data_IF_360780120298
#
_entry.id   IF_360780120298
#
_cell.length_a   1.000
_cell.length_b   1.000
_cell.length_c   1.000
_cell.angle_alpha   90.00
_cell.angle_beta   90.00
_cell.angle_gamma   90.00
#
_symmetry.space_group_name_H-M   'P 1'
#
loop_
_entity.id
_entity.type
_entity.pdbx_description
1 polymer ?
#
# COMPACT_ATOMS: atom_id res chain seq x y z
N UNK A 1 30.17 11.29 -8.16
CA UNK A 1 29.15 12.17 -6.68
C UNK A 1 29.23 11.17 -5.56
N UNK A 2 29.66 11.03 -4.76
CA UNK A 2 29.82 10.64 -3.32
C UNK A 2 28.47 9.75 -2.65
N UNK A 3 27.87 8.87 -3.80
CA UNK A 3 26.21 8.91 -3.17
C UNK A 3 26.53 7.89 -1.92
N UNK A 4 27.18 7.13 -1.77
CA UNK A 4 28.21 5.88 -0.84
C UNK A 4 28.32 6.94 0.79
N UNK A 5 29.14 7.93 0.35
CA UNK A 5 29.64 8.94 1.60
C UNK A 5 28.46 9.74 2.05
N UNK A 6 27.81 10.00 1.24
CA UNK A 6 26.27 10.54 1.75
C UNK A 6 25.74 10.07 2.42
N UNK A 7 25.04 8.72 2.14
CA UNK A 7 24.48 7.54 2.73
C UNK A 7 25.13 6.96 4.26
N UNK A 8 26.49 7.49 4.48
CA UNK A 8 27.16 6.91 5.34
C UNK A 8 26.99 7.84 6.40
N UNK A 9 27.03 9.59 5.83
CA UNK A 9 26.84 10.35 6.81
C UNK A 9 25.31 10.06 7.58
N UNK A 10 24.19 10.40 6.45
CA UNK A 10 22.79 10.15 6.91
C UNK A 10 22.87 8.72 8.06
N UNK A 11 23.39 7.61 8.00
CA UNK A 11 23.42 6.40 8.70
C UNK A 11 23.43 6.89 9.98
N UNK A 12 24.27 7.97 10.35
CA UNK A 12 24.90 8.36 11.70
C UNK A 12 23.54 8.97 12.65
N UNK A 13 22.61 9.38 12.12
CA UNK A 13 21.20 9.85 12.55
C UNK A 13 20.44 8.70 12.77
N UNK A 14 19.54 8.13 13.54
CA UNK A 14 18.71 7.00 13.53
C UNK A 14 17.16 7.75 13.16
N UNK A 15 16.26 7.05 12.63
CA UNK A 15 15.37 7.26 12.06
C UNK A 15 15.14 8.45 11.24
N UNK A 16 14.18 9.13 10.90
CA UNK A 16 14.08 10.46 9.83
C UNK A 16 13.88 10.00 8.57
N UNK A 17 13.53 8.66 8.29
CA UNK A 17 13.63 7.53 6.81
C UNK A 17 12.80 8.99 5.70
N UNK A 18 11.83 9.52 5.65
CA UNK A 18 11.78 10.39 5.13
C UNK A 18 12.72 11.70 4.53
N UNK A 19 12.82 11.96 5.22
CA UNK A 19 14.20 13.42 5.59
C UNK A 19 15.10 13.00 4.30
N UNK A 20 16.07 11.42 4.63
CA UNK A 20 17.17 10.86 4.20
C UNK A 20 16.76 10.28 2.40
N UNK A 21 15.47 10.01 2.46
CA UNK A 21 14.86 9.16 1.27
C UNK A 21 14.91 10.51 0.73
N UNK A 22 14.01 11.76 0.93
CA UNK A 22 13.95 13.01 0.20
C UNK A 22 15.24 13.40 -0.55
N UNK A 23 16.34 13.08 0.15
CA UNK A 23 17.98 13.74 0.12
C UNK A 23 18.49 12.84 -1.19
N UNK A 24 18.72 11.37 -1.44
CA UNK A 24 18.54 10.17 -1.64
C UNK A 24 17.94 10.80 -3.01
N UNK A 25 16.68 10.98 -3.26
CA UNK A 25 15.88 11.28 -5.04
C UNK A 25 16.17 12.44 -5.13
N UNK A 26 16.58 13.41 -4.21
CA UNK A 26 17.31 14.68 -5.25
C UNK A 26 18.95 14.22 -5.63
N UNK A 27 19.91 13.78 -4.74
CA UNK A 27 20.86 13.30 -5.78
C UNK A 27 20.92 12.75 -6.23
N UNK A 28 19.78 11.49 -6.61
CA UNK A 28 20.00 10.68 -7.94
C UNK A 28 19.22 11.43 -8.85
N UNK A 29 18.07 12.39 -9.50
CA UNK A 29 17.97 13.21 -10.01
C UNK A 29 18.61 14.54 -10.60
N UNK A 30 20.12 14.83 -9.61
CA UNK A 30 20.62 15.75 -9.96
C UNK A 30 22.06 14.54 -10.66
N UNK A 31 22.41 13.50 -10.35
CA UNK A 31 22.98 12.50 -11.14
C UNK A 31 22.43 11.89 -12.72
N UNK A 32 21.07 12.05 -12.58
CA UNK A 32 20.50 11.82 -14.18
C UNK A 32 20.44 13.20 -14.63
N UNK A 33 19.96 14.67 -14.27
CA UNK A 33 20.20 15.37 -15.10
C UNK A 33 22.25 15.61 -15.46
N UNK A 34 22.94 15.53 -14.71
CA UNK A 34 24.54 15.98 -14.78
C UNK A 34 24.48 14.55 -16.21
N UNK A 35 24.29 13.03 -15.94
CA UNK A 35 24.57 12.08 -17.21
C UNK A 35 23.81 12.45 -18.25
N UNK A 36 22.89 13.24 -18.37
CA UNK A 36 21.23 13.39 -19.72
C UNK A 36 20.53 11.50 -19.69
N UNK A 37 20.84 11.07 -18.78
CA UNK A 37 20.16 9.82 -18.13
C UNK A 37 19.63 9.99 -17.73
N UNK A 38 17.32 9.12 -17.50
CA UNK A 38 16.82 9.24 -17.00
C UNK A 38 17.09 7.96 -15.76
N UNK A 39 16.71 8.61 -14.44
CA UNK A 39 17.15 7.80 -13.26
C UNK A 39 16.62 6.19 -13.10
N UNK A 40 15.29 6.23 -13.79
CA UNK A 40 15.10 4.64 -14.09
C UNK A 40 16.04 3.93 -14.69
N UNK A 41 16.64 4.54 -15.89
CA UNK A 41 17.34 3.75 -16.60
C UNK A 41 18.34 3.57 -16.31
N UNK A 42 19.38 4.76 -15.03
CA UNK A 42 20.24 4.20 -14.84
C UNK A 42 19.94 2.93 -13.08
N UNK A 43 18.93 3.17 -12.62
CA UNK A 43 18.47 2.04 -11.51
C UNK A 43 18.06 0.54 -12.26
N UNK A 44 18.33 0.42 -13.72
CA UNK A 44 17.85 -0.72 -14.11
C UNK A 44 17.32 -0.53 -15.74
N UNK A 45 16.13 0.18 -15.46
CA UNK A 45 15.83 0.10 -17.03
C UNK A 45 14.68 -0.13 -17.52
N UNK A 46 13.87 -1.29 -17.01
CA UNK A 46 13.08 -2.62 -17.24
C UNK A 46 12.33 -1.84 -18.26
N UNK A 47 11.11 -1.18 -17.48
CA UNK A 47 9.81 -0.80 -18.51
C UNK A 47 9.84 0.71 -18.67
N UNK A 48 8.77 0.92 -19.54
CA UNK A 48 8.61 2.19 -19.78
C UNK A 48 7.22 2.78 -19.19
N UNK A 49 6.88 1.91 -18.49
CA UNK A 49 5.20 2.78 -17.63
C UNK A 49 5.07 1.17 -16.76
N UNK A 50 4.27 1.78 -15.49
CA UNK A 50 3.53 1.21 -14.23
C UNK A 50 2.40 1.31 -14.47
N UNK A 51 1.83 -0.22 -13.99
CA UNK A 51 0.21 -0.26 -14.03
C UNK A 51 -0.08 0.41 -12.63
N UNK A 52 -1.22 1.49 -12.62
CA UNK A 52 -1.63 2.24 -11.52
C UNK A 52 -2.36 1.43 -10.49
N UNK A 53 -2.16 1.45 -9.12
CA UNK A 53 -3.34 0.89 -8.01
C UNK A 53 -3.65 2.26 -7.54
N UNK A 54 -5.38 2.12 -6.79
CA UNK A 54 -5.49 3.02 -6.39
C UNK A 54 -6.25 2.92 -4.63
N UNK A 55 -5.86 3.59 -4.01
CA UNK A 55 -6.22 3.25 -2.47
C UNK A 55 -7.83 3.64 -2.40
N UNK A 56 -8.28 3.10 -1.95
CA UNK A 56 -10.36 3.51 -1.38
C UNK A 56 -9.88 3.23 -0.23
N UNK A 57 -10.59 5.08 0.50
CA UNK A 57 -10.35 5.34 1.86
C UNK A 57 -11.59 4.28 2.40
N UNK A 58 -12.00 5.31 3.96
CA UNK A 58 -13.11 4.45 4.56
C UNK A 58 -14.08 5.51 4.36
N UNK A 59 -15.41 4.86 3.47
CA UNK A 59 -16.79 5.15 3.15
C UNK A 59 -17.73 4.23 3.36
N UNK A 60 -19.02 4.52 2.98
CA UNK A 60 -20.42 3.39 3.00
C UNK A 60 -19.79 2.91 1.21
N UNK A 61 -20.10 1.30 1.44
CA UNK A 61 -19.28 0.24 0.39
C UNK A 61 -19.91 0.73 -0.87
N UNK A 62 -21.29 1.45 -1.32
CA UNK A 62 -21.61 1.78 -1.84
C UNK A 62 -21.13 2.91 -2.66
N UNK A 63 -20.48 4.02 -1.82
CA UNK A 63 -19.75 5.01 -1.96
C UNK A 63 -18.23 4.30 -2.83
N UNK A 64 -17.69 3.74 -1.98
CA UNK A 64 -16.30 2.71 -2.86
C UNK A 64 -16.48 2.64 -3.90
N UNK A 65 -17.84 1.67 -4.08
CA UNK A 65 -18.22 1.19 -5.45
C UNK A 65 -17.84 1.88 -6.50
N UNK A 66 -18.79 3.71 -6.21
CA UNK A 66 -18.95 4.88 -6.93
C UNK A 66 -17.63 5.21 -7.86
N UNK A 67 -17.10 5.34 -6.56
CA UNK A 67 -15.29 5.95 -6.78
C UNK A 67 -14.91 5.25 -7.80
N UNK A 68 -14.65 3.86 -7.14
CA UNK A 68 -13.83 2.75 -8.05
C UNK A 68 -14.10 2.55 -9.66
N UNK A 69 -15.80 2.65 -9.99
CA UNK A 69 -16.30 2.85 -11.21
C UNK A 69 -15.89 4.14 -11.75
N UNK A 70 -15.85 5.18 -11.14
CA UNK A 70 -15.18 6.59 -11.29
C UNK A 70 -13.73 6.20 -11.79
N UNK A 71 -13.17 6.14 -11.18
CA UNK A 71 -11.24 5.79 -11.46
C UNK A 71 -10.95 4.82 -12.27
N UNK A 72 -11.70 3.76 -12.76
CA UNK A 72 -11.74 2.99 -13.78
C UNK A 72 -12.18 3.20 -14.92
N UNK A 73 -13.08 4.26 -14.86
CA UNK A 73 -13.71 4.63 -16.03
C UNK A 73 -12.95 5.81 -16.59
N UNK A 74 -12.37 6.90 -15.68
CA UNK A 74 -11.50 8.05 -16.35
C UNK A 74 -10.20 7.70 -16.45
N UNK A 75 -10.12 6.61 -15.65
CA UNK A 75 -8.65 6.67 -15.65
C UNK A 75 -7.74 5.43 -15.93
N UNK A 76 -8.73 4.40 -16.60
CA UNK A 76 -8.32 2.99 -17.05
C UNK A 76 -8.26 2.06 -15.89
N UNK A 77 -8.04 2.59 -14.46
CA UNK A 77 -7.49 1.62 -13.54
C UNK A 77 -8.30 0.62 -13.14
N UNK A 78 -7.08 -0.49 -13.23
CA UNK A 78 -7.86 -1.71 -12.79
C UNK A 78 -7.42 -2.76 -11.51
N UNK A 79 -6.78 -1.53 -10.49
CA UNK A 79 -6.36 -2.58 -9.00
C UNK A 79 -6.83 -1.48 -7.91
N UNK A 80 -7.05 -1.80 -7.24
CA UNK A 80 -7.75 -0.97 -5.99
C UNK A 80 -7.21 -1.93 -4.54
N UNK A 81 -6.90 -0.98 -3.66
CA UNK A 81 -6.56 -1.04 -2.33
C UNK A 81 -7.80 -0.76 -1.47
N UNK A 82 -8.25 -1.41 -0.69
CA UNK A 82 -9.11 -1.12 0.21
C UNK A 82 -8.74 -0.69 1.27
N UNK A 83 -8.94 0.14 2.11
CA UNK A 83 -8.98 0.47 3.22
C UNK A 83 -9.96 -0.27 4.26
N UNK A 84 -9.17 -1.20 4.97
CA UNK A 84 -10.11 -1.81 6.07
C UNK A 84 -9.33 -1.85 7.46
N UNK A 85 -9.60 -2.62 8.50
CA UNK A 85 -9.66 -2.10 9.56
C UNK A 85 -9.89 -1.62 11.00
N UNK A 86 -11.53 -1.70 10.23
CA UNK A 86 -12.84 -0.68 10.92
C UNK A 86 -13.38 -2.02 11.64
N UNK A 87 -13.95 -1.06 12.94
CA UNK A 87 -15.43 -1.90 13.78
C UNK A 87 -16.72 -1.50 13.66
N UNK A 88 -17.77 -1.91 13.65
CA UNK A 88 -17.73 -3.96 13.28
C UNK A 88 -17.35 -3.89 12.32
N UNK A 89 -15.89 -5.32 12.10
CA UNK A 89 -15.53 -6.35 11.09
C UNK A 89 -16.79 -6.46 10.08
N UNK A 90 -17.99 -6.44 9.94
CA UNK A 90 -19.12 -6.57 9.08
C UNK A 90 -19.00 -5.43 8.12
N UNK A 91 -18.29 -3.73 8.49
CA UNK A 91 -18.58 -3.39 7.36
C UNK A 91 -17.44 -3.34 5.93
N UNK A 92 -16.32 -4.21 6.77
CA UNK A 92 -14.86 -4.13 5.68
C UNK A 92 -15.45 -5.30 5.07
N UNK A 93 -15.76 -6.48 5.39
CA UNK A 93 -16.49 -7.58 5.00
C UNK A 93 -17.69 -7.25 3.81
N UNK A 94 -18.55 -6.43 4.12
CA UNK A 94 -19.35 -5.63 3.57
C UNK A 94 -18.77 -4.76 2.20
N UNK A 95 -17.82 -4.13 2.31
CA UNK A 95 -17.30 -3.30 1.47
C UNK A 95 -16.07 -4.78 0.63
N UNK A 96 -15.67 -5.28 0.56
CA UNK A 96 -15.35 -6.36 -0.11
C UNK A 96 -16.20 -7.14 -1.12
N UNK A 97 -17.21 -7.12 -0.41
CA UNK A 97 -18.43 -8.06 -0.83
C UNK A 97 -18.92 -6.97 -2.75
N UNK A 98 -19.42 -5.55 -2.12
CA UNK A 98 -20.03 -5.17 -2.61
C UNK A 98 -19.18 -4.39 -3.55
N UNK A 99 -17.91 -4.55 -3.33
CA UNK A 99 -16.56 -3.84 -4.59
C UNK A 99 -16.16 -5.41 -5.47
N UNK A 100 -16.07 -6.35 -5.62
CA UNK A 100 -16.27 -7.85 -5.70
C UNK A 100 -17.28 -7.90 -6.84
N UNK A 101 -18.64 -7.81 -6.11
CA UNK A 101 -19.68 -7.89 -7.41
C UNK A 101 -19.99 -6.68 -8.51
N UNK A 102 -19.74 -5.58 -7.83
CA UNK A 102 -19.63 -4.47 -8.52
C UNK A 102 -18.74 -3.72 -9.52
N UNK A 103 -17.16 -4.59 -9.41
CA UNK A 103 -15.89 -4.81 -10.59
C UNK A 103 -15.71 -5.86 -11.81
N UNK A 104 -16.02 -6.97 -11.00
CA UNK A 104 -16.71 -8.29 -11.73
C UNK A 104 -14.33 -8.71 -11.14
N UNK A 105 -14.49 -9.80 -11.79
CA UNK A 105 -13.21 -10.83 -11.71
C UNK A 105 -12.01 -9.76 -11.78
N UNK A 106 -12.08 -9.06 -13.23
CA UNK A 106 -10.76 -8.82 -13.67
C UNK A 106 -9.96 -8.22 -13.14
N UNK A 107 -10.82 -7.34 -11.74
CA UNK A 107 -10.44 -6.06 -11.61
C UNK A 107 -9.92 -6.64 -10.23
N UNK A 108 -8.64 -6.57 -9.85
CA UNK A 108 -7.37 -6.62 -8.83
C UNK A 108 -7.77 -5.66 -7.19
N UNK A 109 -8.02 -6.50 -6.66
CA UNK A 109 -8.41 -6.06 -5.07
C UNK A 109 -7.37 -6.46 -4.17
N UNK A 110 -7.59 -5.32 -3.24
CA UNK A 110 -6.27 -5.97 -1.97
C UNK A 110 -6.24 -5.06 -0.90
N UNK A 111 -6.15 -5.65 0.48
CA UNK A 111 -6.73 -4.96 1.53
C UNK A 111 -5.27 -4.05 2.11
N UNK A 112 -5.51 -2.99 3.00
CA UNK A 112 -4.51 -2.76 4.34
C UNK A 112 -5.13 -2.08 5.03
N UNK A 113 -5.25 -3.00 6.12
CA UNK A 113 -5.67 -2.34 7.64
C UNK A 113 -4.95 -1.33 8.64
N UNK A 114 -3.59 -1.06 7.86
CA UNK A 114 -3.14 -0.33 8.80
C UNK A 114 -3.29 -0.25 10.39
N UNK A 115 -2.84 -1.69 10.96
CA UNK A 115 -2.93 -2.52 12.30
C UNK A 115 -4.41 -2.56 12.63
N UNK A 116 -5.15 -1.81 12.13
CA UNK A 116 -6.43 -1.84 12.74
C UNK A 116 -7.35 -3.23 13.41
N UNK A 117 -7.04 -4.06 12.99
CA UNK A 117 -7.44 -5.35 13.62
C UNK A 117 -6.34 -6.18 14.68
N UNK A 118 -7.12 -6.91 15.64
CA UNK A 118 -6.47 -8.21 16.28
C UNK A 118 -5.93 -9.10 15.00
N UNK A 119 -5.01 -10.09 15.31
CA UNK A 119 -4.51 -10.98 14.25
C UNK A 119 -5.87 -12.08 14.38
N UNK A 120 -6.53 -12.23 15.17
CA UNK A 120 -7.50 -12.90 15.25
C UNK A 120 -9.05 -12.22 14.65
N UNK A 121 -9.52 -10.88 14.65
CA UNK A 121 -10.37 -10.51 13.78
C UNK A 121 -9.78 -10.40 12.17
N UNK A 122 -8.07 -10.21 11.77
CA UNK A 122 -7.72 -10.54 10.37
C UNK A 122 -7.92 -11.61 9.80
N UNK A 123 -8.03 -12.70 10.64
CA UNK A 123 -8.10 -14.19 10.18
C UNK A 123 -10.09 -14.59 10.05
N UNK A 124 -10.83 -13.61 11.09
CA UNK A 124 -11.98 -13.62 10.51
C UNK A 124 -12.50 -12.78 9.40
N UNK A 125 -12.07 -11.58 9.18
CA UNK A 125 -11.97 -11.10 7.59
C UNK A 125 -11.76 -12.20 6.79
N UNK A 126 -10.25 -12.33 6.56
CA UNK A 126 -10.30 -13.40 5.51
C UNK A 126 -11.00 -14.65 5.94
N UNK A 127 -11.51 -15.46 6.35
CA UNK A 127 -12.32 -16.42 6.42
C UNK A 127 -14.03 -15.94 5.23
N UNK A 128 -14.27 -14.90 6.05
CA UNK A 128 -15.54 -14.16 5.27
C UNK A 128 -15.58 -13.48 4.08
N UNK A 129 -13.93 -13.44 2.99
CA UNK A 129 -13.84 -12.98 2.24
C UNK A 129 -13.36 -13.83 1.30
N UNK A 130 -12.84 -15.40 1.54
CA UNK A 130 -12.60 -16.17 1.16
C UNK A 130 -12.49 -16.36 -0.50
N UNK A 131 -13.90 -16.15 -0.76
CA UNK A 131 -14.33 -16.31 -2.41
C UNK A 131 -14.18 -15.24 -3.15
N UNK A 132 -13.91 -13.71 -2.34
CA UNK A 132 -13.34 -13.06 -3.23
C UNK A 132 -12.66 -12.80 -4.30
N UNK A 133 -11.17 -14.08 -4.43
CA UNK A 133 -10.35 -13.58 -4.80
C UNK A 133 -9.34 -12.06 -4.40
N UNK A 134 -9.66 -11.87 -3.49
CA UNK A 134 -8.47 -10.79 -2.77
C UNK A 134 -6.94 -11.01 -2.70
N UNK A 135 -6.33 -10.11 -3.22
CA UNK A 135 -4.66 -10.70 -3.98
C UNK A 135 -3.87 -10.66 -2.56
N UNK A 136 -4.11 -9.20 -1.78
CA UNK A 136 -3.01 -9.21 -0.66
C UNK A 136 -3.64 -8.97 1.11
N UNK A 137 -2.98 -9.01 1.96
CA UNK A 137 -3.17 -8.18 3.18
C UNK A 137 -1.97 -7.63 3.76
N UNK A 138 -2.16 -6.07 3.54
CA UNK A 138 -1.37 -5.37 3.89
C UNK A 138 -1.89 -4.68 5.34
N UNK A 139 -0.12 -5.32 6.36
CA UNK A 139 -0.42 -4.65 7.78
C UNK A 139 -2.13 -4.82 8.38
N UNK A 140 -2.19 -6.06 8.80
CA UNK A 140 -3.56 -6.40 9.26
C UNK A 140 -3.12 -6.21 11.09
N UNK A 141 -2.35 -6.11 11.39
CA UNK A 141 -2.86 -5.96 13.23
C UNK A 141 -1.09 -5.97 13.47
N UNK A 142 -0.84 -4.91 14.59
CA UNK A 142 0.55 -4.29 15.28
C UNK A 142 1.58 -5.53 15.45
N UNK A 143 2.36 -5.28 14.57
CA UNK A 143 3.61 -5.94 14.49
C UNK A 143 4.20 -6.26 15.66
N UNK A 144 4.24 -5.40 16.39
CA UNK A 144 4.61 -5.61 18.47
C UNK A 144 3.77 -6.92 18.84
N UNK A 145 2.62 -7.35 18.17
CA UNK A 145 2.38 -8.78 18.60
C UNK A 145 2.76 -9.78 17.76
N UNK A 146 3.90 -10.19 18.20
CA UNK A 146 4.72 -10.88 16.97
C UNK A 146 4.26 -12.76 17.20
N UNK A 147 3.66 -13.05 18.31
CA UNK A 147 3.10 -14.10 17.74
C UNK A 147 1.88 -14.41 17.53
N UNK A 148 1.28 -13.68 17.65
CA UNK A 148 -0.25 -13.07 17.52
C UNK A 148 0.14 -12.94 15.47
N UNK A 149 0.63 -12.05 15.22
CA UNK A 149 1.05 -11.63 13.70
C UNK A 149 1.52 -12.81 12.58
N UNK A 150 2.73 -13.46 13.25
CA UNK A 150 3.27 -14.94 12.68
C UNK A 150 2.50 -15.67 12.71
N UNK A 151 1.54 -16.22 13.78
CA UNK A 151 0.31 -17.44 13.27
C UNK A 151 -0.56 -17.01 12.26
N UNK A 152 -0.87 -15.41 12.50
CA UNK A 152 -1.64 -14.79 11.10
C UNK A 152 -0.83 -15.18 9.49
N UNK A 153 0.26 -14.84 9.38
CA UNK A 153 1.39 -15.19 8.15
C UNK A 153 1.06 -16.08 8.00
N UNK A 154 1.29 -17.58 8.71
CA UNK A 154 1.08 -18.69 8.66
C UNK A 154 0.13 -19.54 8.25
N UNK A 155 -1.25 -18.81 8.78
CA UNK A 155 -2.75 -19.18 8.22
C UNK A 155 -3.51 -18.31 7.16
N UNK A 156 -2.94 -17.24 6.98
CA UNK A 156 -3.31 -16.91 5.43
C UNK A 156 -3.36 -17.24 4.58
N UNK A 157 -4.17 -17.10 3.90
CA UNK A 157 -4.47 -17.87 2.32
C UNK A 157 -4.02 -17.07 1.63
N UNK A 158 -3.81 -15.97 1.43
CA UNK A 158 -3.11 -14.65 0.75
C UNK A 158 -1.59 -13.86 1.82
N UNK A 159 -0.82 -13.57 0.62
CA UNK A 159 0.26 -12.71 1.10
C UNK A 159 0.09 -11.63 2.09
N UNK A 160 0.94 -11.76 3.54
CA UNK A 160 0.28 -10.83 4.25
C UNK A 160 1.71 -9.71 3.94
N UNK A 161 1.57 -8.04 3.56
CA UNK A 161 2.48 -7.63 3.28
C UNK A 161 3.16 -6.64 4.82
N UNK A 162 4.48 -6.33 4.59
CA UNK A 162 4.76 -5.81 5.55
C UNK A 162 5.03 -4.18 5.01
N UNK A 163 4.44 -3.11 5.31
CA UNK A 163 4.59 -1.97 4.96
C UNK A 163 5.34 -0.97 6.45
N UNK A 164 4.29 -0.53 7.37
CA UNK A 164 5.49 0.29 8.60
C UNK A 164 6.02 -0.23 8.99
N UNK A 165 5.82 -1.65 9.36
CA UNK A 165 6.62 -2.62 10.44
C UNK A 165 8.05 -2.72 9.77
N UNK A 166 8.18 -2.16 8.16
CA UNK A 166 9.15 -2.72 7.39
C UNK A 166 10.24 -1.33 6.98
N UNK A 167 10.37 -0.49 7.96
CA UNK A 167 10.59 1.26 7.30
C UNK A 167 12.10 1.21 6.61
N UNK A 168 12.88 0.08 7.17
CA UNK A 168 14.52 -0.25 6.55
C UNK A 168 14.61 -1.34 5.92
N UNK A 169 15.56 -1.93 5.60
CA UNK A 169 16.49 -2.85 4.94
C UNK A 169 16.71 -4.32 6.61
N UNK A 170 16.91 -3.90 7.69
CA UNK A 170 16.83 -4.44 8.95
C UNK A 170 15.46 -4.77 9.17
N UNK A 171 14.62 -3.29 9.25
CA UNK A 171 13.59 -4.28 9.52
C UNK A 171 12.92 -5.21 8.67
N UNK A 172 13.07 -5.27 7.14
CA UNK A 172 12.76 -6.13 6.39
C UNK A 172 13.56 -7.76 6.41
N UNK A 173 14.40 -7.71 6.50
CA UNK A 173 15.42 -8.72 7.06
C UNK A 173 14.56 -9.73 8.59
N UNK A 174 14.39 -8.47 9.68
CA UNK A 174 13.87 -8.83 10.91
C UNK A 174 12.43 -9.77 10.59
N UNK A 175 11.71 -8.47 9.60
CA UNK A 175 10.14 -9.50 10.07
C UNK A 175 9.91 -10.71 8.83
N UNK A 176 10.82 -10.92 8.11
CA UNK A 176 10.81 -12.15 7.07
C UNK A 176 11.79 -13.13 7.39
N UNK A 177 12.55 -13.03 8.29
CA UNK A 177 13.04 -14.14 9.48
C UNK A 177 12.52 -14.63 10.63
N UNK A 178 11.85 -13.57 10.81
CA UNK A 178 10.98 -13.85 12.21
C UNK A 178 9.52 -14.52 11.88
N UNK A 179 8.96 -14.37 10.75
CA UNK A 179 7.55 -15.07 10.25
C UNK A 179 6.79 -13.48 10.05
N UNK A 180 6.93 -12.81 10.34
CA UNK A 180 6.12 -11.24 10.64
C UNK A 180 5.58 -10.52 9.57
N UNK A 181 5.93 -10.87 8.54
CA UNK A 181 5.38 -10.42 6.87
C UNK A 181 6.19 -11.81 6.13
N UNK A 182 5.54 -12.08 4.34
CA UNK A 182 5.82 -12.98 3.95
C UNK A 182 5.94 -11.96 2.34
N UNK A 183 5.70 -10.83 1.88
CA UNK A 183 5.53 -9.64 1.48
C UNK A 183 5.68 -8.57 2.13
N UNK A 184 6.48 -7.71 0.64
CA UNK A 184 7.10 -6.11 1.27
C UNK A 184 6.68 -5.31 0.29
N UNK A 185 5.83 -4.09 1.01
CA UNK A 185 5.78 -2.72 0.28
C UNK A 185 7.01 -1.98 0.94
N UNK A 186 7.22 -1.43 -0.60
CA UNK A 186 8.56 -0.38 -0.91
C UNK A 186 8.08 0.64 -1.40
N UNK A 187 8.60 1.59 -0.61
CA UNK A 187 7.84 3.24 -0.45
C UNK A 187 9.24 4.48 -0.40
N UNK A 188 9.42 4.70 -2.07
CA UNK A 188 10.63 5.47 -2.17
C UNK A 188 10.74 6.75 -1.23
N UNK A 189 9.41 7.28 -0.88
CA UNK A 189 9.47 8.30 0.75
C UNK A 189 10.16 8.13 1.66
N UNK A 190 10.41 6.63 1.82
CA UNK A 190 11.35 6.32 3.16
C UNK A 190 12.76 5.91 2.97
N UNK A 191 12.99 5.10 1.72
CA UNK A 191 14.06 4.45 1.22
C UNK A 191 15.25 5.02 0.12
N UNK A 192 14.52 6.42 -0.14
CA UNK A 192 15.01 6.81 -1.17
C UNK A 192 14.76 5.63 -2.63
N UNK A 193 16.15 5.70 -3.37
CA UNK A 193 15.99 4.52 -4.12
C UNK A 193 17.33 3.63 -4.03
N UNK A 194 18.31 4.45 -3.03
CA UNK A 194 19.23 3.44 -2.27
C UNK A 194 18.99 2.69 -1.55
N UNK A 195 18.14 2.70 -0.66
CA UNK A 195 18.10 2.04 0.66
C UNK A 195 17.29 0.63 -0.39
N UNK A 196 15.79 1.55 -0.93
CA UNK A 196 15.03 0.88 -1.97
C UNK A 196 15.55 -0.45 -3.17
N UNK A 197 16.85 -0.28 -3.51
CA UNK A 197 17.56 -1.08 -4.15
C UNK A 197 18.25 -2.38 -3.35
N UNK A 198 18.68 -1.92 -1.84
CA UNK A 198 18.76 -2.69 -0.89
C UNK A 198 17.90 -3.88 -0.55
N UNK A 199 16.97 -3.21 -0.33
CA UNK A 199 15.55 -3.98 0.13
C UNK A 199 15.00 -4.91 -1.30
N UNK A 200 14.96 -4.25 -2.21
CA UNK A 200 14.87 -4.97 -3.84
C UNK A 200 15.61 -6.33 -3.81
N UNK A 201 16.80 -5.88 -3.61
CA UNK A 201 17.96 -7.37 -3.34
C UNK A 201 17.67 -8.37 -2.25
N UNK A 202 17.34 -7.82 -1.41
CA UNK A 202 17.05 -8.91 -0.66
C UNK A 202 15.14 -9.48 -0.91
N UNK A 203 14.83 -9.08 -1.24
CA UNK A 203 13.46 -9.86 -1.79
C UNK A 203 13.45 -10.41 -2.45
N UNK A 204 14.06 -10.08 -3.71
CA UNK A 204 14.39 -10.90 -4.91
C UNK A 204 15.36 -12.31 -4.72
N UNK A 205 16.28 -12.41 -3.62
CA UNK A 205 17.21 -13.02 -3.45
C UNK A 205 16.39 -13.99 -2.09
N UNK A 206 15.53 -13.63 -1.66
CA UNK A 206 14.83 -14.64 -0.54
C UNK A 206 13.09 -15.32 -1.58
N UNK A 207 13.05 -14.52 -2.46
CA UNK A 207 12.08 -14.99 -3.20
C UNK A 207 10.80 -14.67 -2.47
N UNK A 208 10.52 -13.28 -1.83
CA UNK A 208 9.73 -12.44 -1.52
C UNK A 208 8.91 -12.02 -2.40
N UNK A 209 7.75 -11.53 -2.55
CA UNK A 209 6.96 -10.50 -3.17
C UNK A 209 6.94 -9.39 -2.71
N UNK A 210 6.75 -7.99 -3.51
CA UNK A 210 7.30 -7.03 -3.10
C UNK A 210 5.93 -6.30 -3.85
N UNK A 211 5.23 -5.05 -3.54
CA UNK A 211 4.67 -4.51 -4.13
C UNK A 211 4.99 -2.87 -3.79
N UNK A 212 5.03 -2.12 -4.86
CA UNK A 212 4.90 -0.66 -5.21
C UNK A 212 3.94 0.32 -4.44
N UNK A 213 4.09 0.83 -3.23
CA UNK A 213 3.40 1.89 -1.96
C UNK A 213 3.34 3.08 -2.22
N UNK A 214 2.56 4.04 -2.00
CA UNK A 214 2.26 5.42 -1.81
C UNK A 214 2.24 5.47 0.09
N UNK A 215 2.90 6.71 0.24
CA UNK A 215 3.06 7.25 1.21
C UNK A 215 2.28 8.74 1.67
N UNK A 216 1.22 8.50 0.57
CA UNK A 216 0.12 9.81 0.72
C UNK A 216 1.19 11.16 -0.11
N UNK A 217 1.90 9.82 -1.14
CA UNK A 217 2.47 10.97 -1.71
C UNK A 217 1.96 12.45 -2.76
N UNK A 218 2.51 13.27 -2.96
CA UNK A 218 2.60 14.35 -3.96
C UNK A 218 2.77 13.77 -5.14
N UNK A 219 2.94 14.61 -6.18
CA UNK A 219 3.17 14.01 -7.98
C UNK A 219 4.90 13.99 -7.71
N UNK A 220 5.43 14.46 -7.17
CA UNK A 220 6.68 14.57 -6.89
C UNK A 220 7.02 13.30 -6.20
N UNK A 221 6.28 12.93 -5.24
CA UNK A 221 6.65 11.75 -4.55
C UNK A 221 6.24 10.73 -5.30
N UNK A 222 4.76 10.20 -5.76
CA UNK A 222 4.46 9.17 -7.23
C UNK A 222 5.18 9.51 -7.96
N UNK A 223 6.20 10.52 -8.62
CA UNK A 223 7.11 10.54 -9.90
C UNK A 223 8.31 9.69 -9.25
N UNK A 224 8.55 9.69 -8.12
CA UNK A 224 9.93 8.89 -7.35
C UNK A 224 9.69 7.26 -7.53
N UNK A 225 8.19 7.21 -7.02
CA UNK A 225 7.52 5.95 -6.66
C UNK A 225 7.32 5.21 -7.83
N UNK A 226 7.50 5.88 -9.83
CA UNK A 226 7.02 5.04 -10.71
C UNK A 226 8.37 4.82 -11.17
N UNK A 227 9.27 6.09 -11.05
CA UNK A 227 10.83 5.97 -11.93
C UNK A 227 11.33 4.98 -11.03
N UNK A 228 11.00 4.57 -9.61
CA UNK A 228 12.07 2.91 -8.81
C UNK A 228 11.53 1.99 -9.57
N UNK A 229 9.84 2.24 -9.49
CA UNK A 229 8.78 0.76 -9.75
C UNK A 229 8.93 0.01 -11.35
N UNK A 230 9.76 1.31 -12.22
CA UNK A 230 9.66 0.99 -13.74
C UNK A 230 11.28 0.60 -13.77
N UNK A 231 11.89 0.41 -13.03
CA UNK A 231 13.50 -0.19 -13.30
C UNK A 231 13.52 -1.56 -13.23
N UNK A 232 12.98 -1.77 -12.67
CA UNK A 232 12.98 -3.45 -12.15
C UNK A 232 11.61 -4.08 -12.63
N UNK A 233 12.42 -5.51 -13.27
CA UNK A 233 11.21 -6.47 -13.74
C UNK A 233 10.33 -6.71 -12.34
N UNK A 234 10.62 -7.14 -11.03
CA UNK A 234 10.35 -7.38 -10.07
C UNK A 234 9.58 -6.51 -9.59
N UNK A 235 9.50 -5.08 -9.42
CA UNK A 235 8.81 -4.22 -8.87
C UNK A 235 7.52 -3.77 -10.09
N UNK A 236 7.68 -3.91 -11.13
CA UNK A 236 6.52 -3.94 -12.25
C UNK A 236 5.51 -4.87 -12.86
N UNK A 237 6.02 -6.20 -11.93
CA UNK A 237 4.97 -7.27 -12.14
C UNK A 237 3.75 -7.08 -12.28
N UNK A 238 3.53 -6.12 -10.10
CA UNK A 238 2.46 -5.52 -9.80
C UNK A 238 2.15 -4.22 -10.28
N UNK A 239 0.64 -3.55 -9.94
CA UNK A 239 0.56 -2.32 -10.01
C UNK A 239 1.33 -1.60 -8.41
N UNK A 240 1.51 -0.22 -9.25
CA UNK A 240 2.05 0.52 -8.30
C UNK A 240 0.89 2.05 -7.42
N UNK A 241 0.88 1.79 -6.24
CA UNK A 241 0.05 2.87 -6.02
C UNK A 241 0.39 4.15 -6.02
N UNK A 242 -0.13 4.64 -7.27
CA UNK A 242 0.45 5.96 -7.84
C UNK A 242 -0.63 6.98 -7.81
N UNK A 243 -1.68 6.84 -7.48
CA UNK A 243 -2.79 7.60 -7.72
C UNK A 243 -3.37 8.68 -6.51
N UNK A 244 -3.17 8.65 -5.28
CA UNK A 244 -3.34 9.70 -4.42
C UNK A 244 -3.42 10.70 -4.16
N UNK A 245 -2.34 11.17 -4.90
CA UNK A 245 -2.25 12.68 -5.58
C UNK A 245 -3.72 13.51 -6.45
N UNK A 246 -4.59 12.41 -6.68
CA UNK A 246 -5.66 12.86 -7.52
C UNK A 246 -6.69 13.57 -6.24
N UNK A 247 -6.33 13.59 -5.16
CA UNK A 247 -7.09 13.88 -4.33
C UNK A 247 -6.83 15.22 -3.61
N UNK A 248 -5.42 15.79 -4.36
CA UNK A 248 -4.84 16.80 -4.12
C UNK A 248 -5.58 18.26 -4.72
N UNK A 249 -5.96 19.41 -4.26
CA UNK A 249 -6.54 20.70 -5.02
C UNK A 249 -5.29 21.32 -5.62
N UNK A 250 -4.15 20.87 -5.40
CA UNK A 250 -2.87 21.76 -6.49
C UNK A 250 -1.53 20.85 -6.06
N UNK A 251 -0.80 21.21 -6.95
CA UNK A 251 0.96 20.18 -6.90
C UNK A 251 1.77 21.32 -7.38
N UNK A 252 3.28 21.08 -7.43
CA UNK A 252 4.56 21.94 -7.60
C UNK A 252 4.52 21.60 -8.93
N UNK A 253 4.70 20.18 -9.56
CA UNK A 253 5.14 20.01 -11.13
C UNK A 253 4.54 21.09 -12.13
N UNK A 254 5.25 21.36 -12.22
CA UNK A 254 4.97 22.65 -13.72
C UNK A 254 4.20 21.66 -15.20
N UNK A 255 4.50 20.34 -15.17
CA UNK A 255 3.81 19.74 -16.01
C UNK A 255 3.34 18.28 -15.00
N UNK A 256 1.89 18.51 -14.89
CA UNK A 256 1.17 17.41 -13.73
C UNK A 256 1.70 15.76 -14.56
N UNK A 257 1.42 14.98 -13.55
CA UNK A 257 1.50 14.10 -14.73
C UNK A 257 0.00 12.66 -14.50
N UNK A 258 -0.14 12.27 -15.46
CA UNK A 258 -1.35 11.78 -16.43
C UNK A 258 -1.02 10.67 -16.40
N UNK A 259 -2.61 9.95 -15.51
CA UNK A 259 -2.81 8.25 -16.02
C UNK A 259 -3.53 8.08 -17.00
N UNK A 260 -2.84 7.62 -18.44
CA UNK A 260 -3.46 7.23 -19.27
C UNK A 260 -3.74 5.80 -19.25
N UNK A 261 -4.59 4.66 -19.88
CA UNK A 261 -5.14 3.52 -19.68
C UNK A 261 -4.77 2.60 -18.24
N UNK A 262 -4.49 3.24 -17.53
CA UNK A 262 -4.43 2.69 -16.08
C UNK A 262 -2.75 2.33 -15.44
N UNK A 263 -1.96 3.52 -17.01
CA UNK A 263 -0.89 3.43 -16.58
C UNK A 263 -0.13 5.06 -16.43
N UNK A 264 0.86 4.92 -15.44
CA UNK A 264 1.99 6.32 -15.54
C UNK A 264 3.76 6.08 -15.76
N UNK A 265 3.91 6.62 -16.83
CA UNK A 265 5.16 6.58 -17.49
C UNK A 265 6.39 7.26 -16.41
N UNK A 266 7.33 7.02 -16.15
CA UNK A 266 8.72 7.98 -15.47
C UNK A 266 9.06 8.67 -16.72
N UNK A 267 9.51 9.67 -16.06
CA UNK A 267 9.60 10.90 -16.31
C UNK A 267 10.82 10.97 -17.57
N UNK A 268 11.27 11.31 -18.82
CA UNK A 268 12.84 11.55 -19.34
C UNK A 268 13.58 12.62 -18.72
N UNK A 269 14.00 12.82 -19.20
CA UNK A 269 15.68 13.48 -18.61
C UNK A 269 15.74 14.72 -17.95
N UNK A 270 14.79 15.66 -19.35
CA UNK A 270 14.69 16.76 -19.44
C UNK A 270 13.77 17.75 -18.56
N UNK A 271 12.83 17.24 -17.70
CA UNK A 271 11.54 17.66 -17.13
C UNK A 271 11.28 18.51 -15.74
N UNK A 272 12.67 18.08 -14.76
CA UNK A 272 12.39 18.69 -13.79
C UNK A 272 12.35 20.50 -13.30
N UNK A 273 13.28 20.79 -14.27
CA UNK A 273 13.97 22.19 -14.50
C UNK A 273 13.55 23.32 -15.61
N UNK A 274 12.87 22.71 -16.56
CA UNK A 274 11.99 23.73 -17.44
C UNK A 274 10.96 24.25 -17.36
N UNK A 275 10.21 24.70 -16.27
CA UNK A 275 9.71 25.72 -16.40
C UNK A 275 9.52 27.00 -15.26
N UNK A 276 9.01 27.55 -15.85
CA UNK A 276 9.73 29.66 -15.39
C UNK A 276 10.67 30.55 -15.66
N UNK A 277 11.35 30.08 -16.82
CA UNK A 277 12.50 30.83 -17.45
C UNK A 277 12.20 30.99 -19.24
N UNK A 278 11.44 32.05 -19.88
CA UNK A 278 11.51 31.79 -21.32
C UNK A 278 10.41 31.00 -21.85
N UNK A 279 9.03 31.49 -21.66
CA UNK A 279 8.59 31.62 -23.30
C UNK A 279 7.54 32.27 -22.71
N UNK A 280 6.99 33.36 -22.99
CA UNK A 280 5.61 34.19 -23.36
C UNK A 280 5.46 34.29 -24.73
N UNK A 281 4.33 32.85 -24.79
CA UNK A 281 4.03 32.28 -26.44
C UNK A 281 2.68 32.22 -25.68
N UNK A 282 1.97 32.65 -26.68
CA UNK A 282 0.15 32.44 -26.14
C UNK A 282 -0.14 30.84 -26.44
N UNK A 283 -1.42 31.09 -25.50
CA UNK A 283 -2.06 29.81 -25.57
C UNK A 283 -2.84 29.81 -26.76
N UNK A 284 -3.42 28.57 -26.85
CA UNK A 284 -4.41 28.55 -28.21
C UNK A 284 -5.43 28.79 -27.46
N UNK A 285 -7.10 29.45 -28.05
CA UNK A 285 -8.11 29.08 -27.38
C UNK A 285 -8.27 27.83 -27.68
N UNK A 286 -9.74 27.17 -26.80
CA UNK A 286 -9.83 25.86 -26.86
C UNK A 286 -10.00 24.18 -26.12
N UNK A 287 -9.84 24.76 -24.77
CA UNK A 287 -9.17 23.18 -24.10
C UNK A 287 -10.36 23.68 -22.60
N UNK A 288 -11.51 23.64 -23.02
CA UNK A 288 -12.27 24.14 -21.39
C UNK A 288 -12.46 22.74 -20.84
N UNK A 289 -11.58 22.85 -19.76
CA UNK A 289 -11.94 22.11 -18.36
C UNK A 289 -13.32 22.44 -18.50
N UNK A 290 -13.79 20.88 -17.45
CA UNK A 290 -15.48 21.58 -17.36
C UNK A 290 -15.06 21.61 -16.18
N UNK A 291 -15.67 22.95 -15.62
CA UNK A 291 -16.12 23.85 -14.24
C UNK A 291 -16.35 22.93 -13.03
N UNK A 292 -16.01 22.12 -12.24
CA UNK A 292 -16.10 21.68 -10.99
C UNK A 292 -16.76 22.80 -10.05
N UNK A 293 -17.74 22.86 -10.12
CA UNK A 293 -18.40 23.78 -9.26
C UNK A 293 -18.08 23.57 -7.69
N UNK A 294 -17.25 23.88 -6.85
CA UNK A 294 -17.12 23.99 -5.48
C UNK A 294 -18.23 23.48 -4.61
N UNK A 295 -18.22 22.47 -3.80
CA UNK A 295 -19.24 22.17 -3.04
C UNK A 295 -19.46 23.31 -2.31
N UNK A 296 -20.86 23.29 -1.56
CA UNK A 296 -20.71 24.61 -0.84
C UNK A 296 -20.15 24.04 0.43
N UNK A 297 -19.30 25.39 1.16
CA UNK A 297 -18.86 25.05 2.05
C UNK A 297 -18.69 25.46 3.34
N UNK A 298 -18.72 23.33 3.55
CA UNK A 298 -19.27 22.96 5.04
C UNK A 298 -17.41 22.47 5.79
N UNK A 299 -17.23 23.93 7.01
CA UNK A 299 -16.73 24.07 7.99
C UNK A 299 -14.89 23.28 7.76
N UNK A 300 -13.80 24.16 7.71
CA UNK A 300 -12.79 23.66 7.97
C UNK A 300 -12.26 22.26 8.74
N UNK A 301 -11.88 21.58 7.96
CA UNK A 301 -11.27 20.41 8.29
C UNK A 301 -9.83 20.83 9.08
N UNK A 302 -9.77 20.86 9.85
CA UNK A 302 -8.43 20.82 10.71
C UNK A 302 -7.55 19.33 10.51
N UNK A 303 -6.51 19.31 9.59
CA UNK A 303 -5.86 17.97 9.68
C UNK A 303 -4.75 17.77 11.18
N UNK A 304 -5.19 18.41 12.61
CA UNK A 304 -4.73 17.97 13.29
C UNK A 304 -6.01 18.31 14.88
N UNK A 305 -6.10 17.68 14.94
CA UNK A 305 -7.31 16.91 15.82
C UNK A 305 -7.07 15.55 15.86
N UNK A 306 -5.79 15.15 16.06
CA UNK A 306 -5.83 13.47 16.87
C UNK A 306 -5.85 13.91 18.17
N UNK A 307 -6.29 13.34 19.22
CA UNK A 307 -6.25 14.02 20.59
C UNK A 307 -5.43 12.82 20.77
N UNK A 308 -3.86 13.84 21.98
CA UNK A 308 -2.53 13.09 22.12
C UNK A 308 -2.90 11.59 22.41
N UNK A 309 -2.27 10.61 22.10
CA UNK A 309 -1.82 9.38 23.02
C UNK A 309 -1.90 9.54 24.18
N UNK A 310 -2.91 9.42 25.13
CA UNK A 310 -2.50 8.81 26.12
C UNK A 310 -3.24 7.44 26.47
N UNK A 311 -2.26 6.58 26.93
CA UNK A 311 -2.69 5.13 27.08
C UNK A 311 -3.67 4.68 28.01
N UNK A 312 -5.30 4.36 27.42
CA UNK A 312 -5.83 3.63 27.85
C UNK A 312 -5.74 2.40 28.22
N UNK A 313 -4.89 2.31 29.21
CA UNK A 313 -4.81 0.40 29.61
C UNK A 313 -6.13 0.27 30.36
N UNK A 314 -6.59 -1.20 29.86
CA UNK A 314 -7.70 -1.83 30.79
C UNK A 314 -8.36 -1.44 31.33
N UNK A 315 -9.91 -1.45 31.04
CA UNK A 315 -11.00 -1.54 32.45
C UNK A 315 -11.96 -2.69 31.44
N UNK A 316 -11.86 -3.55 32.35
CA UNK A 316 -12.83 -5.04 32.14
C UNK A 316 -14.63 -4.70 32.08
N UNK A 317 -14.95 -5.59 31.46
CA UNK A 317 -16.66 -6.04 31.70
C UNK A 317 -17.54 -5.31 31.37
N UNK A 318 -18.56 -5.11 31.00
CA UNK A 318 -19.81 -5.45 30.64
C UNK A 318 -20.13 -6.49 29.75
N UNK A 319 -20.85 -7.85 30.70
CA UNK A 319 -21.52 -8.67 29.64
C UNK A 319 -22.98 -7.80 28.90
N UNK A 320 -22.71 -8.11 27.60
CA UNK A 320 -24.30 -7.72 26.51
C UNK A 320 -23.93 -8.86 25.70
N UNK A 321 -25.34 -10.14 26.39
CA UNK A 321 -25.32 -11.24 24.85
C UNK A 321 -25.97 -10.83 23.58
N UNK A 322 -25.34 -11.27 22.38
CA UNK A 322 -25.67 -10.91 21.19
C UNK A 322 -26.17 -12.51 20.64
N UNK A 323 -27.30 -12.71 19.80
CA UNK A 323 -28.11 -13.55 19.77
C UNK A 323 -27.46 -14.83 18.71
N UNK A 324 -27.20 -15.74 18.66
CA UNK A 324 -26.57 -17.11 17.90
C UNK A 324 -27.68 -17.27 17.15
N UNK A 325 -26.28 -17.16 16.05
CA UNK A 325 -26.96 -16.93 14.50
C UNK A 325 -27.55 -19.04 14.83
N UNK A 326 -28.91 -19.50 14.27
CA UNK A 326 -29.23 -20.57 14.26
C UNK A 326 -29.01 -21.52 12.94
N UNK A 327 -27.82 -22.22 12.97
CA UNK A 327 -27.64 -23.49 11.65
C UNK A 327 -29.16 -24.21 12.32
N UNK A 328 -29.60 -24.72 11.39
CA UNK A 328 -30.64 -26.16 11.65
C UNK A 328 -29.87 -27.18 10.75
N UNK A 329 -29.32 -28.16 11.71
CA UNK A 329 -29.61 -29.28 11.41
C UNK A 329 -30.19 -30.60 12.43
N UNK A 330 -30.48 -31.27 12.50
CA UNK A 330 -31.16 -32.78 13.08
C UNK A 330 -30.21 -33.78 12.65
N UNK A 331 -29.84 -34.17 13.97
CA UNK A 331 -29.56 -35.66 14.65
C UNK A 331 -29.13 -35.65 15.71
N UNK A 332 -29.93 -36.85 16.07
CA UNK A 332 -30.13 -37.39 17.63
C UNK A 332 -28.71 -38.35 17.79
N UNK A 333 -28.39 -38.21 19.16
CA UNK A 333 -26.90 -39.09 19.37
C UNK A 333 -27.33 -40.57 20.07
N UNK A 334 -26.17 -41.04 19.78
CA UNK A 334 -25.32 -42.47 20.20
C UNK A 334 -24.00 -42.74 20.33
N UNK A 335 -23.78 -43.27 21.53
CA UNK A 335 -22.26 -43.42 21.84
C UNK A 335 -22.07 -44.83 21.80
N UNK A 336 -20.65 -44.66 21.68
CA UNK A 336 -19.45 -45.76 22.15
C UNK A 336 -18.00 -45.18 22.19
N UNK A 337 -17.71 -45.22 22.96
CA UNK A 337 -16.23 -45.50 23.25
C UNK A 337 -14.68 -46.14 21.98
N UNK A 338 -13.84 -45.58 22.21
CA UNK A 338 -12.76 -46.45 21.82
C UNK A 338 -11.58 -45.56 22.37
N UNK A 339 -10.51 -46.43 22.94
CA UNK A 339 -9.37 -45.45 23.63
C UNK A 339 -8.46 -45.10 22.69
N UNK A 340 -7.37 -44.40 23.42
CA UNK A 340 -5.99 -44.33 22.53
C UNK A 340 -4.79 -44.87 22.97
N UNK A 341 -4.56 -46.10 21.78
CA UNK A 341 -3.15 -46.68 22.09
C UNK A 341 -2.04 -45.79 21.64
N UNK A 342 -1.29 -45.68 22.17
CA UNK A 342 0.27 -45.08 22.21
C UNK A 342 1.42 -46.09 22.23
N UNK A 343 2.04 -46.36 20.92
CA UNK A 343 3.12 -47.64 20.34
C UNK A 343 4.50 -46.53 21.90
N UNK A 344 4.95 -47.72 22.00
CA UNK A 344 6.69 -47.06 22.76
C UNK A 344 7.58 -46.91 21.88
N UNK A 345 8.67 -46.12 22.29
CA UNK A 345 9.83 -45.50 22.38
C UNK A 345 11.00 -46.15 22.65
N UNK A 346 11.62 -46.96 21.45
CA UNK A 346 12.81 -47.41 21.39
C UNK A 346 13.19 -48.02 20.25
N UNK A 347 14.44 -47.20 20.39
CA UNK A 347 15.75 -47.94 18.82
C UNK A 347 16.86 -46.91 19.05
#
# INVERSE_FOLDING_TARGET
MDRERIHAVLRRTIHNQVAKGAVDIAVWDAIGKTLGTPVHKLLGGYTDRMRVSHMLGFRPAHELLAEARRYRGHYGITTFKLKVGRRPLSLDVEACRVLREGLGDDVEIYLDANRGWTANEALEVLRCTEDLGLSLLEEPCDAKEALGRRRLVEKSPIPVVGDESVPTAGDVSRELLSGGCNAVCMKTARSGFTEATEILGLCTGLGVDETIGNQIDTQIGSLATVTFGASHEATSRRAGELSNFLDMADDLLADPIRIIDGTIAPRPTRSWSRDRRGQAGSLPPDLAVPEVHPAPNRKRKTCCSLPAWTSISRRTSSRTRLPACRASSRNTPTPCSRTVDWPPSGG
#
